data_IF_114437566123
#
_entry.id   IF_114437566123
#
_cell.length_a   1.000
_cell.length_b   1.000
_cell.length_c   1.000
_cell.angle_alpha   90.00
_cell.angle_beta   90.00
_cell.angle_gamma   90.00
#
_symmetry.space_group_name_H-M   'P 1'
#
loop_
_entity.id
_entity.type
_entity.pdbx_description
1 polymer ?
#
# COMPACT_ATOMS: atom_id res chain seq x y z
N UNK A 1 15.43 20.11 -15.20
CA UNK A 1 13.40 20.39 -14.78
C UNK A 1 13.29 19.16 -14.50
N UNK A 2 12.01 18.76 -13.74
CA UNK A 2 11.65 16.98 -13.23
C UNK A 2 10.78 16.80 -14.71
N UNK A 3 10.77 15.37 -15.43
CA UNK A 3 10.19 15.57 -16.57
C UNK A 3 8.31 15.09 -16.17
N UNK A 4 7.58 15.40 -16.86
CA UNK A 4 6.03 15.28 -16.68
C UNK A 4 6.02 13.96 -15.92
N UNK A 5 6.42 12.91 -16.75
CA UNK A 5 5.72 11.55 -15.96
C UNK A 5 6.79 11.33 -14.64
N UNK A 6 7.98 11.76 -14.20
CA UNK A 6 8.27 12.01 -12.57
C UNK A 6 7.41 12.35 -11.92
N UNK A 7 7.01 13.85 -12.62
CA UNK A 7 5.83 14.64 -11.26
C UNK A 7 4.44 13.67 -11.25
N UNK A 8 3.46 12.71 -12.20
CA UNK A 8 2.93 11.94 -12.13
C UNK A 8 3.27 11.28 -11.06
N UNK A 9 4.07 10.14 -11.49
CA UNK A 9 4.52 9.36 -10.37
C UNK A 9 5.07 9.83 -8.75
N UNK A 10 5.47 11.08 -8.93
CA UNK A 10 5.55 11.94 -7.62
C UNK A 10 4.60 12.41 -6.58
N UNK A 11 3.08 13.07 -7.40
CA UNK A 11 2.45 13.01 -6.79
C UNK A 11 1.74 12.06 -6.35
N UNK A 12 1.32 11.20 -7.52
CA UNK A 12 0.53 9.50 -6.86
C UNK A 12 0.99 8.88 -5.70
N UNK A 13 2.42 8.91 -5.37
CA UNK A 13 3.41 8.43 -4.26
C UNK A 13 2.85 9.66 -3.07
N UNK A 14 2.82 11.02 -3.30
CA UNK A 14 2.10 12.16 -2.07
C UNK A 14 0.65 11.42 -1.94
N UNK A 15 0.31 11.32 -2.43
CA UNK A 15 -1.68 10.41 -2.41
C UNK A 15 -1.53 9.05 -2.05
N UNK A 16 -0.46 7.90 -2.34
CA UNK A 16 -0.40 6.76 -1.87
C UNK A 16 -0.16 6.87 -0.33
N UNK A 17 1.00 7.87 0.11
CA UNK A 17 1.35 8.01 1.38
C UNK A 17 0.19 8.49 2.49
N UNK A 18 -0.67 9.64 2.17
CA UNK A 18 -1.66 10.29 2.84
C UNK A 18 -2.67 8.90 2.93
N UNK A 19 -2.56 8.41 2.08
CA UNK A 19 -3.86 7.12 2.26
C UNK A 19 -3.25 5.99 3.40
N UNK A 20 -1.78 5.78 3.18
CA UNK A 20 -1.41 4.62 4.33
C UNK A 20 -1.32 5.10 5.12
N UNK A 21 -0.75 6.46 5.65
CA UNK A 21 -0.64 6.70 7.16
C UNK A 21 -2.21 6.73 7.63
N UNK A 22 -3.38 7.54 6.87
CA UNK A 22 -4.70 7.29 7.66
C UNK A 22 -5.39 6.11 7.43
N UNK A 23 -4.98 5.27 6.66
CA UNK A 23 -5.54 3.67 6.55
C UNK A 23 -4.27 3.33 7.68
N UNK A 24 -3.54 2.69 8.04
CA UNK A 24 -3.14 2.37 8.53
C UNK A 24 -3.39 2.86 10.32
N UNK A 25 -3.54 4.17 10.59
CA UNK A 25 -3.97 4.53 12.17
C UNK A 25 -5.34 4.02 12.46
N UNK A 26 -5.92 3.84 11.64
CA UNK A 26 -7.50 3.28 11.59
C UNK A 26 -7.45 1.84 12.31
N UNK A 27 -6.50 1.03 11.19
CA UNK A 27 -6.71 -0.33 11.77
C UNK A 27 -5.93 -0.43 13.45
N UNK A 28 -4.78 0.54 13.39
CA UNK A 28 -4.33 0.80 14.85
C UNK A 28 -5.44 1.08 15.98
N UNK A 29 -6.41 2.00 16.14
CA UNK A 29 -7.20 2.86 16.61
C UNK A 29 -8.49 2.03 16.66
N UNK A 30 -9.23 1.89 15.96
CA UNK A 30 -10.57 1.38 15.43
C UNK A 30 -10.72 0.11 16.66
N UNK A 31 -12.27 0.24 17.29
CA UNK A 31 -12.08 -1.03 18.17
C UNK A 31 -11.91 -2.44 17.56
N UNK A 32 -12.36 -2.58 16.10
CA UNK A 32 -12.37 -3.88 16.12
C UNK A 32 -11.18 -4.17 15.02
N UNK A 33 -10.40 -3.00 15.02
CA UNK A 33 -8.80 -2.94 14.09
C UNK A 33 -9.37 -3.03 12.72
N UNK A 34 -10.74 -2.68 12.26
CA UNK A 34 -11.39 -2.45 11.03
C UNK A 34 -11.72 -3.96 10.61
N UNK A 35 -11.50 -5.05 11.31
CA UNK A 35 -11.63 -6.72 10.86
C UNK A 35 -13.15 -6.95 10.35
N UNK A 36 -14.14 -6.23 11.37
CA UNK A 36 -15.43 -6.23 11.44
C UNK A 36 -15.92 -5.11 10.05
N UNK A 37 -15.82 -4.00 10.62
CA UNK A 37 -16.40 -2.45 9.94
C UNK A 37 -15.75 -1.97 8.34
N UNK A 38 -14.84 -2.79 8.36
CA UNK A 38 -13.46 -2.72 6.74
C UNK A 38 -13.74 -3.57 5.88
N UNK A 39 -13.01 -4.67 6.96
CA UNK A 39 -12.75 -6.18 6.00
C UNK A 39 -13.90 -7.15 6.00
N UNK A 40 -15.31 -6.79 6.57
CA UNK A 40 -16.36 -7.35 6.65
C UNK A 40 -16.35 -8.80 7.25
N UNK A 41 -15.12 -9.27 8.08
CA UNK A 41 -15.15 -10.45 8.51
C UNK A 41 -16.34 -10.46 9.75
N UNK A 42 -16.93 -11.48 9.60
CA UNK A 42 -18.06 -11.81 11.20
C UNK A 42 -17.57 -12.30 12.53
N UNK A 43 -17.37 -10.94 12.93
CA UNK A 43 -16.77 -11.51 13.96
C UNK A 43 -17.29 -11.83 15.23
N UNK A 44 -19.08 -10.98 15.08
CA UNK A 44 -19.95 -11.35 15.79
C UNK A 44 -20.08 -13.05 15.85
N UNK A 45 -19.77 -13.77 15.14
CA UNK A 45 -20.04 -15.43 14.78
C UNK A 45 -18.78 -15.92 15.40
N UNK A 46 -17.78 -15.91 16.27
CA UNK A 46 -16.98 -15.98 16.69
C UNK A 46 -16.92 -16.18 18.33
N UNK A 47 -16.28 -16.58 18.93
CA UNK A 47 -15.57 -16.91 20.11
C UNK A 47 -14.75 -15.44 20.79
N UNK A 48 -15.48 -14.87 21.73
CA UNK A 48 -14.80 -13.84 22.46
C UNK A 48 -13.07 -13.90 22.08
N UNK A 49 -12.09 -15.13 22.26
CA UNK A 49 -11.09 -15.38 22.51
C UNK A 49 -10.59 -15.17 20.56
N UNK A 50 -11.42 -15.80 19.88
CA UNK A 50 -11.20 -15.77 18.90
C UNK A 50 -11.23 -13.96 17.75
N UNK A 51 -12.41 -13.72 18.55
CA UNK A 51 -12.15 -12.02 18.23
C UNK A 51 -11.70 -11.39 18.56
N UNK A 52 -11.50 -11.13 19.72
CA UNK A 52 -9.71 -10.95 20.28
C UNK A 52 -8.51 -11.00 19.61
N UNK A 53 -8.26 -12.21 19.07
CA UNK A 53 -7.01 -12.88 18.12
C UNK A 53 -7.10 -12.11 17.34
N UNK A 54 -8.36 -12.41 16.46
CA UNK A 54 -8.50 -11.15 15.22
C UNK A 54 -8.01 -9.74 14.83
N UNK A 55 -8.71 -8.88 16.14
CA UNK A 55 -8.51 -7.52 16.43
C UNK A 55 -7.07 -7.21 16.52
N UNK A 56 -6.40 -7.90 17.67
CA UNK A 56 -4.78 -7.74 17.90
C UNK A 56 -3.87 -7.84 16.74
N UNK A 57 -4.36 -9.27 15.51
CA UNK A 57 -3.55 -8.91 14.72
C UNK A 57 -4.26 -7.89 13.45
N UNK A 58 -4.79 -7.37 13.30
CA UNK A 58 -5.33 -6.57 12.58
C UNK A 58 -4.69 -5.16 13.31
N UNK A 59 -4.65 -4.72 14.75
CA UNK A 59 -3.94 -3.79 14.95
C UNK A 59 -2.45 -4.00 14.73
N UNK A 60 -2.05 -5.13 14.94
CA UNK A 60 -0.50 -5.40 14.64
C UNK A 60 -0.09 -4.56 13.35
N UNK A 61 -1.00 -5.11 12.39
CA UNK A 61 -0.49 -5.28 10.65
C UNK A 61 -0.84 -3.76 10.22
N UNK A 62 -1.82 -3.11 10.99
CA UNK A 62 -1.95 -1.72 10.56
C UNK A 62 -1.10 -1.18 11.38
N UNK A 63 -0.41 -1.32 12.89
CA UNK A 63 1.01 -0.82 13.09
C UNK A 63 2.08 -1.11 12.06
N UNK A 64 2.54 -2.31 11.85
CA UNK A 64 3.44 -2.28 10.77
C UNK A 64 2.92 -1.69 9.29
N UNK A 65 2.02 -1.26 9.14
CA UNK A 65 1.45 -0.52 7.83
C UNK A 65 1.67 1.19 8.34
N UNK A 66 1.72 1.18 9.61
CA UNK A 66 1.66 2.56 9.72
C UNK A 66 3.50 3.27 10.12
N UNK A 67 4.26 2.12 10.50
CA UNK A 67 5.99 2.39 10.20
C UNK A 67 6.05 2.59 8.26
N UNK A 68 5.63 1.37 7.96
CA UNK A 68 5.97 1.44 6.81
C UNK A 68 6.22 3.14 6.21
N UNK A 69 4.59 3.62 6.30
CA UNK A 69 4.16 4.63 6.05
C UNK A 69 4.77 5.89 6.71
N UNK A 70 5.90 6.01 7.52
CA UNK A 70 6.35 6.88 7.86
C UNK A 70 7.60 6.93 6.62
N UNK A 71 7.89 5.85 6.38
CA UNK A 71 9.04 5.79 5.52
C UNK A 71 8.86 6.25 4.21
N UNK A 72 7.70 5.89 3.58
CA UNK A 72 6.74 6.65 2.75
C UNK A 72 6.97 8.31 2.89
N UNK A 73 6.68 8.61 4.27
CA UNK A 73 6.66 10.40 4.01
C UNK A 73 8.04 10.56 4.30
N UNK A 74 9.12 9.86 4.62
CA UNK A 74 10.67 10.42 4.38
C UNK A 74 10.70 10.30 3.30
N UNK A 75 10.25 9.66 2.83
CA UNK A 75 10.59 9.59 0.72
C UNK A 75 10.28 10.71 0.25
N UNK A 76 8.91 11.05 0.60
CA UNK A 76 8.65 11.97 -0.09
C UNK A 76 8.92 13.44 0.52
N UNK A 77 9.46 13.46 1.76
CA UNK A 77 10.09 15.31 2.23
C UNK A 77 11.61 14.78 1.76
N UNK A 78 12.13 13.82 2.04
CA UNK A 78 13.88 13.93 2.18
C UNK A 78 14.52 13.07 1.47
N UNK A 79 14.00 11.68 0.57
CA UNK A 79 14.70 10.77 0.37
C UNK A 79 14.05 10.21 -1.57
N UNK A 80 13.59 10.90 -2.38
CA UNK A 80 12.92 10.98 -2.99
C UNK A 80 13.25 10.09 -3.94
N UNK A 81 14.77 9.74 -3.94
CA UNK A 81 15.46 8.51 -4.80
C UNK A 81 14.95 7.26 -4.40
N UNK A 82 14.27 6.76 -3.34
CA UNK A 82 13.77 5.91 -2.76
C UNK A 82 12.52 5.40 -3.26
N UNK A 83 12.02 6.48 -4.09
CA UNK A 83 10.56 6.19 -4.46
C UNK A 83 9.82 5.25 -5.19
N UNK A 84 10.86 4.98 -6.50
CA UNK A 84 11.13 3.72 -7.15
C UNK A 84 11.03 2.07 -6.72
N UNK A 85 12.27 1.99 -5.65
CA UNK A 85 12.17 0.96 -5.09
C UNK A 85 10.79 0.76 -3.87
N UNK A 86 10.12 2.04 -3.68
CA UNK A 86 9.14 1.42 -2.96
C UNK A 86 7.41 1.33 -3.91
N UNK A 87 7.55 1.97 -4.93
CA UNK A 87 7.19 1.74 -6.07
C UNK A 87 6.87 -0.18 -6.29
N UNK A 88 7.96 -0.69 -6.42
CA UNK A 88 8.90 -1.70 -6.94
C UNK A 88 7.99 -2.79 -5.28
N UNK A 89 8.51 -2.30 -3.70
CA UNK A 89 7.72 -3.37 -3.14
C UNK A 89 6.46 -3.31 -3.14
N UNK A 90 5.85 -2.29 -2.97
CA UNK A 90 4.00 -1.87 -3.17
C UNK A 90 3.83 -3.06 -3.94
N UNK A 91 4.15 -2.63 -5.00
CA UNK A 91 3.57 -3.40 -6.27
C UNK A 91 4.14 -5.48 -6.27
N UNK A 92 4.92 -5.45 -5.40
CA UNK A 92 5.12 -6.60 -4.96
C UNK A 92 3.92 -7.33 -4.11
N UNK A 93 4.13 -6.64 -2.70
CA UNK A 93 2.97 -6.71 -1.74
C UNK A 93 1.46 -6.88 -2.47
N UNK A 94 1.49 -5.93 -2.84
CA UNK A 94 -0.20 -6.03 -3.43
C UNK A 94 -0.51 -7.30 -4.37
N UNK A 95 0.28 -7.42 -5.09
CA UNK A 95 0.80 -8.84 -5.96
C UNK A 95 0.58 -9.92 -5.39
N UNK A 96 1.35 -10.40 -4.00
CA UNK A 96 1.32 -11.14 -3.35
C UNK A 96 -0.06 -11.58 -2.50
N UNK A 97 -0.47 -10.31 -1.89
CA UNK A 97 -1.93 -10.63 -1.51
C UNK A 97 -3.00 -10.97 -2.45
N UNK A 98 -2.98 -10.70 -3.51
CA UNK A 98 -3.91 -10.45 -5.03
C UNK A 98 -3.86 -12.03 -5.07
N UNK A 99 -2.58 -12.84 -5.55
CA UNK A 99 -2.52 -13.85 -6.43
C UNK A 99 -2.37 -15.34 -5.01
N UNK A 100 -1.25 -14.65 -4.07
CA UNK A 100 -0.76 -15.94 -3.01
C UNK A 100 -1.60 -15.92 -1.79
N UNK A 101 -2.04 -14.74 -1.38
CA UNK A 101 -3.27 -15.32 0.29
C UNK A 101 -4.36 -14.89 -0.07
N UNK A 102 -4.98 -14.66 -1.08
CA UNK A 102 -5.99 -14.47 -1.78
C UNK A 102 -6.67 -16.27 -2.37
N UNK A 103 -5.26 -16.96 -3.16
CA UNK A 103 -5.78 -18.19 -3.33
C UNK A 103 -5.43 -19.36 -2.08
N UNK A 104 -4.24 -19.18 -1.14
CA UNK A 104 -3.74 -20.36 -0.80
C UNK A 104 -4.53 -19.93 1.11
N UNK A 105 -4.77 -18.45 1.50
CA UNK A 105 -5.13 -18.25 2.90
C UNK A 105 -6.25 -17.36 2.26
N UNK A 106 -7.25 -17.51 1.90
CA UNK A 106 -8.52 -16.93 1.91
C UNK A 106 -8.63 -16.55 3.31
N UNK A 107 -9.03 -15.14 3.42
CA UNK A 107 -9.74 -14.56 4.49
C UNK A 107 -11.73 -14.90 4.42
N UNK A 108 -12.04 -15.47 5.27
CA UNK A 108 -13.29 -15.65 5.24
C UNK A 108 -14.32 -14.23 5.60
N UNK A 109 -15.06 -13.46 4.55
CA UNK A 109 -15.55 -12.95 4.82
C UNK A 109 -17.04 -12.58 4.44
N UNK A 110 -17.89 -11.93 4.73
CA UNK A 110 -19.49 -11.93 4.31
C UNK A 110 -19.72 -10.99 3.31
N UNK A 111 -19.28 -9.90 2.57
CA UNK A 111 -18.79 -9.21 1.80
C UNK A 111 -17.72 -8.75 1.18
N UNK A 112 -17.85 -7.76 0.41
CA UNK A 112 -17.14 -7.31 -0.42
C UNK A 112 -15.90 -6.02 0.36
N UNK A 113 -14.82 -6.81 0.95
CA UNK A 113 -13.65 -6.30 1.83
C UNK A 113 -13.11 -5.38 0.78
N UNK A 114 -12.98 -4.01 0.82
CA UNK A 114 -12.12 -2.65 -0.37
C UNK A 114 -10.90 -3.05 -0.64
N UNK A 115 -9.90 -3.77 0.78
CA UNK A 115 -8.73 -4.33 0.51
C UNK A 115 -8.54 -5.15 -0.21
N UNK A 116 -9.13 -6.35 -0.41
CA UNK A 116 -9.09 -7.04 -1.34
C UNK A 116 -9.51 -7.19 -2.67
N UNK A 117 -10.49 -6.07 -2.70
CA UNK A 117 -11.11 -5.86 -4.37
C UNK A 117 -9.99 -5.01 -4.81
N UNK A 118 -9.30 -3.72 -4.22
CA UNK A 118 -8.39 -3.14 -4.37
C UNK A 118 -6.69 -3.61 -4.93
N UNK A 119 -6.81 -4.53 -4.50
CA UNK A 119 -5.23 -5.62 -4.25
C UNK A 119 -4.88 -5.32 -5.70
N UNK A 120 -5.36 -6.09 -6.68
CA UNK A 120 -4.92 -6.31 -8.17
C UNK A 120 -5.19 -5.17 -8.96
N UNK A 121 -5.97 -3.78 -9.05
CA UNK A 121 -5.85 -2.49 -9.46
C UNK A 121 -4.79 -1.52 -8.55
N UNK A 122 -4.34 -1.37 -7.38
CA UNK A 122 -3.31 -1.30 -6.63
C UNK A 122 -2.10 -1.52 -7.40
N UNK A 123 -2.08 -2.98 -7.43
CA UNK A 123 -0.60 -3.42 -8.16
C UNK A 123 -0.36 -2.88 -9.52
N UNK A 124 -1.60 -3.00 -10.37
CA UNK A 124 -0.77 -2.79 -11.81
C UNK A 124 -0.68 -1.17 -12.05
N UNK A 125 -1.71 -0.37 -11.03
CA UNK A 125 -1.10 0.81 -10.94
C UNK A 125 0.20 1.51 -10.06
N UNK A 126 0.94 0.63 -9.48
CA UNK A 126 2.12 0.69 -8.92
C UNK A 126 3.13 0.31 -9.89
N UNK A 127 3.21 -0.44 -10.27
CA UNK A 127 3.97 -1.23 -11.72
C UNK A 127 3.95 0.22 -12.69
N UNK A 128 3.00 0.53 -13.33
CA UNK A 128 2.87 2.03 -13.84
C UNK A 128 3.23 2.80 -13.46
N UNK A 129 3.06 3.43 -12.03
CA UNK A 129 3.99 4.40 -11.76
C UNK A 129 5.54 4.51 -11.43
N UNK A 130 6.09 2.94 -10.95
CA UNK A 130 7.23 2.29 -11.16
C UNK A 130 7.61 2.73 -12.59
N UNK A 131 7.13 2.02 -13.36
CA UNK A 131 7.84 2.55 -14.63
C UNK A 131 8.26 3.93 -15.82
N UNK A 132 6.75 4.85 -14.72
CA UNK A 132 6.77 6.41 -15.08
C UNK A 132 7.97 6.81 -14.33
N UNK A 133 8.41 6.46 -12.91
CA UNK A 133 9.46 7.00 -12.46
C UNK A 133 10.66 6.64 -12.39
N UNK A 134 10.61 5.55 -13.20
CA UNK A 134 11.98 5.18 -13.82
C UNK A 134 12.38 5.57 -15.27
N UNK A 135 11.26 6.28 -16.54
CA UNK A 135 11.19 6.41 -17.58
C UNK A 135 12.23 7.72 -17.93
N UNK A 136 12.39 8.39 -17.27
CA UNK A 136 13.46 10.04 -17.83
C UNK A 136 14.66 9.37 -16.65
N UNK A 137 14.88 8.76 -16.43
CA UNK A 137 16.72 8.31 -16.19
C UNK A 137 17.60 7.83 -16.77
N UNK A 138 16.38 7.43 -18.20
CA UNK A 138 17.46 7.10 -19.36
C UNK A 138 17.62 7.61 -20.61
N UNK A 139 17.48 9.41 -20.28
CA UNK A 139 17.65 10.32 -21.58
C UNK A 139 19.27 10.40 -21.42
N UNK A 140 19.78 9.89 -22.34
CA UNK A 140 21.62 10.19 -22.58
C UNK A 140 21.10 11.81 -22.09
N UNK A 141 22.26 12.22 -21.70
CA UNK A 141 22.71 13.80 -21.66
C UNK A 141 23.33 14.14 -23.10
N UNK A 142 22.57 14.82 -24.03
CA UNK A 142 22.87 15.31 -25.28
C UNK A 142 23.92 15.90 -24.75
N UNK A 143 25.47 15.49 -25.11
CA UNK A 143 26.51 16.52 -25.29
C UNK A 143 26.33 17.71 -26.02
N UNK A 144 25.78 19.02 -25.60
CA UNK A 144 26.22 19.88 -26.59
C UNK A 144 27.95 19.76 -26.64
N UNK A 145 28.37 19.76 -28.15
CA UNK A 145 29.66 19.95 -28.37
C UNK A 145 29.31 21.79 -29.17
N UNK A 146 29.73 22.39 -28.58
CA UNK A 146 30.43 23.34 -29.03
C UNK A 146 31.61 23.43 -29.27
#
# INVERSE_FOLDING_TARGET
MIAFQEKIALWFFYLLTAITLWRSQHHVLAADGGAQSIATIPLDTYSTEATAAVIGIFALWGLSQFIISLIYLAACLKYKALIPLLYLLGSLEYGLRAFYIGSYKPIATIGDAPGAIMNMPLMIILIAMLLLSLWSKDKPKQHQSH
#
